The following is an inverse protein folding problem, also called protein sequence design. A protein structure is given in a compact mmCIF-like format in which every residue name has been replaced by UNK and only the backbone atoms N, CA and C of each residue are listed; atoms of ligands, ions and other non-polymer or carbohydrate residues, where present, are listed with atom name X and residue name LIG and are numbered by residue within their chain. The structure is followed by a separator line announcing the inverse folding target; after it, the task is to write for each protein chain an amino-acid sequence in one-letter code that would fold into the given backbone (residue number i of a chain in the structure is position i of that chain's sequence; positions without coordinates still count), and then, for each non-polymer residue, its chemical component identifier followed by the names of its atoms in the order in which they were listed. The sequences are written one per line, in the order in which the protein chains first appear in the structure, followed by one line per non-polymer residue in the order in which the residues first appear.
data_IF_496683787722
#
_entry.id   IF_496683787722
#
_cell.length_a   1.000
_cell.length_b   1.000
_cell.length_c   1.000
_cell.angle_alpha   90.00
_cell.angle_beta   90.00
_cell.angle_gamma   90.00
#
_symmetry.space_group_name_H-M   'P 1'
#
loop_
_entity.id
_entity.type
_entity.pdbx_description
1 polymer ?
#
# COMPACT_ATOMS: atom_id res chain seq x y z
N UNK A 1 8.41 0.84 -6.82
CA UNK A 1 8.35 0.78 -4.99
C UNK A 1 6.63 0.78 -5.14
N UNK A 2 6.50 0.15 -3.83
CA UNK A 2 5.03 -0.56 -3.58
C UNK A 2 4.33 0.94 -3.29
N UNK A 3 4.87 2.50 -3.62
CA UNK A 3 4.15 3.26 -3.54
C UNK A 3 3.55 3.51 -5.23
N UNK A 4 3.94 3.85 -5.84
CA UNK A 4 3.85 3.93 -7.42
C UNK A 4 2.81 2.14 -7.56
N UNK A 5 3.24 1.28 -7.41
CA UNK A 5 2.32 0.13 -7.59
C UNK A 5 1.02 0.27 -6.92
N UNK A 6 0.76 0.74 -5.78
CA UNK A 6 -0.61 1.05 -4.84
C UNK A 6 -1.43 2.26 -5.97
N UNK A 7 0.00 3.59 -6.52
CA UNK A 7 -0.22 4.46 -7.29
C UNK A 7 -1.53 4.18 -8.36
N UNK A 8 -0.52 3.46 -9.23
CA UNK A 8 -1.47 2.60 -10.15
C UNK A 8 -2.43 1.56 -10.14
N UNK A 9 -2.92 0.98 -9.11
CA UNK A 9 -3.99 0.36 -8.60
C UNK A 9 -5.35 1.78 -7.98
N UNK A 10 -4.66 2.58 -7.42
CA UNK A 10 -5.61 3.41 -7.51
C UNK A 10 -6.07 4.35 -8.12
N UNK A 11 -5.46 4.64 -9.72
CA UNK A 11 -5.45 5.17 -10.87
C UNK A 11 -6.65 4.34 -11.62
N UNK A 12 -6.19 2.71 -11.64
CA UNK A 12 -6.67 1.55 -12.26
C UNK A 12 -8.55 1.11 -11.54
N UNK A 13 -8.50 1.36 -10.20
CA UNK A 13 -9.98 0.62 -9.65
C UNK A 13 -10.84 1.89 -8.79
N UNK A 14 -9.97 2.98 -8.52
CA UNK A 14 -10.00 4.24 -7.78
C UNK A 14 -10.19 3.86 -6.51
N UNK A 15 -9.67 4.94 -5.77
CA UNK A 15 -9.55 4.85 -4.43
C UNK A 15 -10.09 4.57 -3.32
N UNK A 16 -11.46 4.27 -3.40
CA UNK A 16 -12.71 3.81 -3.17
C UNK A 16 -12.35 2.41 -3.48
N UNK A 17 -12.20 1.99 -3.88
CA UNK A 17 -12.54 0.26 -4.36
C UNK A 17 -11.10 -0.04 -3.18
N UNK A 18 -9.91 0.00 -3.62
CA UNK A 18 -8.89 -0.15 -3.12
C UNK A 18 -9.01 -0.27 -1.69
N UNK A 19 -9.50 0.78 -1.08
CA UNK A 19 -9.87 1.11 0.57
C UNK A 19 -10.62 -0.51 0.86
N UNK A 20 -11.90 -0.72 0.05
CA UNK A 20 -12.40 -1.80 -0.04
C UNK A 20 -11.61 -2.92 0.45
N UNK A 21 -10.73 -3.33 -0.92
CA UNK A 21 -10.35 -4.27 -0.76
C UNK A 21 -9.48 -4.65 0.12
N UNK A 22 -8.90 -3.22 0.93
CA UNK A 22 -7.52 -3.33 2.02
C UNK A 22 -8.00 -3.85 3.48
N UNK A 23 -9.83 -3.48 3.52
CA UNK A 23 -10.49 -3.04 5.04
C UNK A 23 -9.76 -2.07 5.45
N UNK A 24 -9.99 -0.89 4.63
CA UNK A 24 -9.33 0.32 5.17
C UNK A 24 -9.85 1.28 4.49
N UNK A 25 -9.39 2.74 5.26
CA UNK A 25 -10.37 3.84 5.00
C UNK A 25 -9.55 4.76 3.71
N UNK A 26 -10.22 5.17 3.04
CA UNK A 26 -9.88 6.28 1.85
C UNK A 26 -8.62 7.15 2.62
N UNK A 27 -8.83 7.76 3.30
CA UNK A 27 -7.84 8.37 3.91
C UNK A 27 -6.40 7.61 4.81
N UNK A 28 -6.47 6.66 4.82
CA UNK A 28 -5.32 5.82 5.25
C UNK A 28 -4.99 5.61 3.92
N UNK A 29 -5.64 5.19 2.71
CA UNK A 29 -4.87 4.67 1.64
C UNK A 29 -3.53 6.36 0.76
N UNK A 30 -4.83 7.30 1.44
CA UNK A 30 -3.89 8.69 0.93
C UNK A 30 -2.89 8.69 1.65
N UNK A 31 -2.74 8.74 2.90
CA UNK A 31 -1.36 8.77 3.56
C UNK A 31 0.03 7.73 3.30
N UNK A 32 -0.55 6.87 2.63
CA UNK A 32 0.56 5.79 2.31
C UNK A 32 0.69 6.70 1.06
N UNK A 33 0.21 6.69 0.27
CA UNK A 33 0.54 7.77 -1.28
C UNK A 33 1.39 8.49 -1.09
N UNK A 34 1.11 9.08 -0.27
CA UNK A 34 1.86 10.69 0.77
C UNK A 34 3.52 10.03 1.43
N UNK A 35 3.15 8.74 1.24
CA UNK A 35 4.79 8.29 2.35
C UNK A 35 4.11 8.90 3.81
N UNK A 36 3.41 9.84 4.13
CA UNK A 36 3.12 10.17 5.86
C UNK A 36 2.55 8.90 6.64
N UNK A 37 2.44 7.74 6.34
CA UNK A 37 2.20 6.68 6.83
C UNK A 37 2.79 5.45 6.43
N UNK A 38 3.06 4.33 6.66
CA UNK A 38 3.28 3.37 6.15
C UNK A 38 1.94 2.18 6.61
N UNK A 39 2.05 1.35 5.95
CA UNK A 39 1.35 -0.10 6.18
C UNK A 39 1.79 -0.44 7.25
N UNK A 40 0.93 -0.89 8.71
CA UNK A 40 1.27 -1.51 9.46
C UNK A 40 1.07 -3.04 9.09
N UNK A 41 1.94 -4.03 9.82
CA UNK A 41 1.76 -5.54 9.78
C UNK A 41 0.87 -6.60 9.09
N UNK A 42 -0.26 -5.97 9.97
CA UNK A 42 -1.72 -6.97 9.29
C UNK A 42 -2.54 -6.34 8.06
N UNK A 43 -1.37 -5.52 7.30
CA UNK A 43 -1.72 -4.94 6.03
C UNK A 43 -0.63 -5.02 4.81
N UNK A 44 0.79 -6.38 5.27
CA UNK A 44 1.49 -6.71 4.66
C UNK A 44 0.55 -7.73 3.30
N UNK A 45 0.24 -8.77 4.20
CA UNK A 45 -0.58 -9.73 2.94
C UNK A 45 -1.39 -9.09 2.04
N UNK A 46 -2.24 -8.82 2.64
CA UNK A 46 -3.67 -7.95 1.29
C UNK A 46 -2.81 -7.24 0.72
N UNK A 47 -1.89 -6.32 0.75
CA UNK A 47 -1.41 -5.27 -0.26
C UNK A 47 -0.02 -6.18 -0.85
N UNK A 48 0.32 -7.49 -0.49
CA UNK A 48 1.42 -7.69 -1.59
C UNK A 48 0.61 -8.40 -2.54
N UNK A 49 -0.59 -9.24 -1.67
CA UNK A 49 -1.82 -9.79 -2.72
C UNK A 49 -2.50 -9.03 -3.83
N UNK A 50 -2.66 -7.58 -3.48
CA UNK A 50 -3.19 -6.62 -4.52
C UNK A 50 -2.19 -5.94 -5.52
N UNK A 51 -1.12 -5.85 -4.84
CA UNK A 51 -0.03 -5.15 -5.84
C UNK A 51 0.80 -6.49 -6.66
N UNK A 52 0.46 -7.87 -6.74
CA UNK A 52 1.02 -8.69 -6.71
C UNK A 52 2.73 -8.67 -7.00
N UNK A 53 3.19 -8.56 -5.05
CA UNK A 53 4.31 -8.65 -4.48
C UNK A 53 4.71 -9.69 -4.07
N UNK A 54 6.31 -9.88 -3.88
CA UNK A 54 6.04 -11.16 -2.63
C UNK A 54 6.34 -10.46 -1.27
N UNK A 55 5.45 -11.20 -0.33
CA UNK A 55 5.15 -10.31 0.94
C UNK A 55 6.46 -9.73 1.65
N UNK A 56 7.50 -10.41 1.80
CA UNK A 56 8.90 -10.10 2.19
C UNK A 56 9.30 -9.16 1.55
N UNK A 57 9.66 -9.27 0.26
CA UNK A 57 9.78 -7.45 -0.86
C UNK A 57 9.48 -6.61 -0.32
N UNK A 58 8.03 -6.51 -0.75
CA UNK A 58 7.00 -5.40 0.08
C UNK A 58 7.34 -4.67 1.69
N UNK A 59 7.77 -5.85 2.57
CA UNK A 59 8.50 -5.37 3.56
C UNK A 59 9.57 -4.69 3.96
N UNK A 60 10.53 -5.18 2.77
CA UNK A 60 12.04 -4.66 2.54
C UNK A 60 11.54 -3.33 1.70
N UNK A 61 11.04 -2.60 0.83
CA UNK A 61 10.91 -1.76 0.36
C UNK A 61 9.83 -0.35 1.73
N UNK A 62 8.92 -1.16 2.63
CA UNK A 62 8.21 -0.40 3.70
C UNK A 62 9.01 -0.15 4.53
N UNK A 63 10.37 -0.86 4.78
CA UNK A 63 11.53 -0.11 5.96
C UNK A 63 12.38 0.55 5.49
N UNK A 64 12.50 0.34 4.02
CA UNK A 64 13.67 1.13 3.52
C UNK A 64 13.14 2.83 3.46
N UNK A 65 11.34 2.90 2.83
CA UNK A 65 10.59 4.32 3.42
C UNK A 65 10.75 4.92 4.82
N UNK A 66 10.77 3.75 5.70
CA UNK A 66 11.07 4.36 6.91
C UNK A 66 12.26 5.20 7.23
N UNK A 67 13.38 4.89 6.54
CA UNK A 67 14.83 5.32 7.06
C UNK A 67 14.76 6.43 6.30
N UNK A 68 14.38 6.96 5.07
CA UNK A 68 14.27 8.23 4.62
C UNK A 68 13.93 9.71 5.02
#
# INVERSE_FOLDING_TARGET
MWIDELEKKVNEDGQKAIAKKLSSSQSLISLWLRGERIPGTKKILPLSELLNMEPKKLLEEINENEKG
#
